data_IF_081088850202
#
_entry.id   IF_081088850202
#
_cell.length_a   1.000
_cell.length_b   1.000
_cell.length_c   1.000
_cell.angle_alpha   90.00
_cell.angle_beta   90.00
_cell.angle_gamma   90.00
#
_symmetry.space_group_name_H-M   'P 1'
#
loop_
_entity.id
_entity.type
_entity.pdbx_description
1 polymer ?
#
# COMPACT_ATOMS: atom_id res chain seq x y z
N UNK A 1 -2.01 -5.08 20.25
CA UNK A 1 -2.49 -6.87 20.33
C UNK A 1 -2.65 -7.31 18.39
N UNK A 2 -3.25 -6.45 18.03
CA UNK A 2 -3.63 -6.54 16.49
C UNK A 2 -2.42 -7.00 15.86
N UNK A 3 -1.76 -6.07 15.87
CA UNK A 3 -0.15 -6.26 15.15
C UNK A 3 0.68 -7.19 15.75
N UNK A 4 0.61 -7.65 16.61
CA UNK A 4 1.56 -8.97 17.04
C UNK A 4 0.64 -10.37 16.31
N UNK A 5 -0.16 -10.28 16.66
CA UNK A 5 -1.22 -11.42 16.03
C UNK A 5 -0.96 -11.52 14.41
N UNK A 6 -0.99 -10.22 14.05
CA UNK A 6 -1.25 -9.97 12.40
C UNK A 6 0.08 -10.68 11.80
N UNK A 7 1.39 -11.02 12.45
CA UNK A 7 2.89 -11.73 12.14
C UNK A 7 2.43 -13.08 12.10
N UNK A 8 1.50 -14.25 12.46
CA UNK A 8 0.83 -15.32 12.07
C UNK A 8 0.40 -15.49 10.91
N UNK A 9 1.16 -16.39 9.96
CA UNK A 9 0.30 -16.75 8.43
C UNK A 9 -1.25 -16.87 8.81
N UNK A 10 -1.41 -18.08 9.62
CA UNK A 10 -2.79 -18.67 10.10
C UNK A 10 -3.77 -18.00 10.40
N UNK A 11 -3.32 -16.55 10.79
CA UNK A 11 -4.57 -15.62 11.59
C UNK A 11 -4.66 -14.52 10.25
N UNK A 12 -3.70 -14.20 9.32
CA UNK A 12 -4.01 -13.11 8.56
C UNK A 12 -5.46 -12.74 8.33
N UNK A 13 -5.95 -13.79 7.20
CA UNK A 13 -7.09 -13.87 6.47
C UNK A 13 -8.39 -13.82 7.40
N UNK A 14 -8.33 -14.28 8.31
CA UNK A 14 -9.26 -13.58 9.32
C UNK A 14 -8.90 -12.45 10.23
N UNK A 15 -8.21 -11.95 9.94
CA UNK A 15 -7.85 -10.37 10.16
C UNK A 15 -8.03 -9.42 9.05
N UNK A 16 -7.57 -9.89 8.10
CA UNK A 16 -8.70 -9.34 6.81
C UNK A 16 -10.14 -9.50 6.60
N UNK A 17 -10.91 -10.22 7.29
CA UNK A 17 -11.93 -10.56 7.03
C UNK A 17 -12.95 -9.79 8.34
N UNK A 18 -12.17 -9.69 9.09
CA UNK A 18 -13.21 -9.26 10.59
C UNK A 18 -12.89 -7.73 10.90
N UNK A 19 -11.16 -7.44 10.72
CA UNK A 19 -10.67 -6.26 11.56
C UNK A 19 -10.53 -5.44 10.42
N UNK A 20 -10.42 -5.68 8.98
CA UNK A 20 -9.86 -4.78 8.04
C UNK A 20 -10.44 -3.51 8.10
N UNK A 21 -12.25 -3.78 7.95
CA UNK A 21 -12.91 -2.46 8.04
C UNK A 21 -12.73 -1.87 9.06
N UNK A 22 -13.08 -2.18 10.33
CA UNK A 22 -12.84 -1.42 11.54
C UNK A 22 -11.31 -0.76 11.38
N UNK A 23 -10.31 -1.43 11.33
CA UNK A 23 -9.27 -0.59 11.43
C UNK A 23 -9.15 0.71 10.54
N UNK A 24 -9.29 0.09 9.61
CA UNK A 24 -9.98 1.08 8.53
C UNK A 24 -10.97 2.51 8.69
N UNK A 25 -12.31 2.51 9.10
CA UNK A 25 -13.13 3.47 9.64
C UNK A 25 -12.97 4.00 11.11
N UNK A 26 -12.14 3.25 11.73
CA UNK A 26 -12.54 4.07 13.32
C UNK A 26 -10.83 4.41 13.61
N UNK A 27 -9.99 3.83 12.67
CA UNK A 27 -8.84 4.52 13.45
C UNK A 27 -8.37 5.25 12.04
N UNK A 28 -7.82 4.25 11.02
CA UNK A 28 -6.99 4.83 9.54
C UNK A 28 -7.42 6.99 9.17
N UNK A 29 -8.70 6.00 8.56
CA UNK A 29 -9.65 7.12 8.46
C UNK A 29 -9.80 8.89 9.09
N UNK A 30 -10.29 8.19 10.21
CA UNK A 30 -10.52 9.69 10.96
C UNK A 30 -9.63 9.74 11.50
N UNK A 31 -8.19 9.78 11.80
CA UNK A 31 -6.71 10.21 12.62
C UNK A 31 -5.98 10.27 11.23
N UNK A 32 -6.21 10.13 10.05
CA UNK A 32 -4.77 10.15 8.58
C UNK A 32 -4.57 11.66 8.68
N UNK A 33 -5.62 12.43 8.53
CA UNK A 33 -5.78 13.86 8.07
C UNK A 33 -6.41 14.06 6.74
N UNK A 34 -6.65 12.89 6.22
CA UNK A 34 -7.50 12.83 5.04
C UNK A 34 -9.11 12.99 5.48
N UNK A 35 -9.67 13.76 4.05
CA UNK A 35 -11.58 14.04 4.33
C UNK A 35 -11.55 13.67 3.15
N UNK A 36 -12.78 12.84 2.40
CA UNK A 36 -13.18 12.86 1.31
C UNK A 36 -13.99 14.00 0.57
N UNK A 37 -14.32 14.84 1.32
CA UNK A 37 -14.99 16.05 0.53
C UNK A 37 -13.99 17.09 0.04
N UNK A 38 -12.69 16.66 -0.07
CA UNK A 38 -11.13 17.60 -0.66
C UNK A 38 -10.68 19.03 0.32
N UNK A 39 -11.65 18.87 1.61
CA UNK A 39 -11.25 19.46 2.69
C UNK A 39 -9.82 19.01 3.24
N UNK A 40 -8.61 19.94 3.05
CA UNK A 40 -7.48 19.91 3.93
C UNK A 40 -7.48 20.17 5.13
N UNK A 41 -8.26 19.78 6.07
CA UNK A 41 -8.25 19.85 7.65
C UNK A 41 -6.77 18.72 8.45
N UNK A 42 -6.11 18.81 7.75
CA UNK A 42 -5.04 18.23 8.11
C UNK A 42 -4.18 18.85 9.40
N UNK A 43 -4.84 20.12 9.94
CA UNK A 43 -4.38 20.79 11.39
C UNK A 43 -5.34 20.70 12.23
N UNK A 44 -4.90 19.90 13.41
CA UNK A 44 -5.30 20.35 14.58
C UNK A 44 -4.21 21.41 15.71
N UNK A 45 -4.67 22.26 15.88
CA UNK A 45 -4.01 23.38 16.30
C UNK A 45 -2.21 23.64 15.90
N UNK A 46 -2.12 23.56 14.31
CA UNK A 46 -0.69 23.74 14.06
C UNK A 46 -0.11 22.47 13.98
N UNK A 47 -0.37 21.45 14.24
CA UNK A 47 0.26 19.91 14.54
C UNK A 47 -0.78 19.18 13.02
N UNK A 48 0.07 18.22 12.59
CA UNK A 48 -0.73 17.18 11.89
C UNK A 48 -1.43 16.10 12.68
N UNK A 49 -2.87 15.77 11.97
CA UNK A 49 -3.75 15.65 12.90
C UNK A 49 -3.20 14.17 13.24
N UNK A 50 -2.42 13.09 12.38
CA UNK A 50 -1.89 12.08 12.54
C UNK A 50 -1.00 11.98 13.71
N UNK A 51 -0.09 13.15 13.94
CA UNK A 51 0.90 13.04 15.02
C UNK A 51 0.28 12.87 16.38
N UNK A 52 -1.07 13.35 16.51
CA UNK A 52 -1.40 12.75 18.09
C UNK A 52 -2.04 11.37 18.38
N UNK A 53 -2.27 10.80 16.98
CA UNK A 53 -2.70 9.14 17.27
C UNK A 53 -1.40 8.37 16.67
N UNK A 54 -0.28 8.70 16.48
CA UNK A 54 0.85 8.18 16.01
C UNK A 54 0.65 6.83 16.75
N UNK A 55 1.23 6.52 17.88
CA UNK A 55 1.47 4.81 18.16
C UNK A 55 0.08 4.35 17.57
N UNK A 56 -1.67 4.57 17.88
CA UNK A 56 -2.44 3.75 17.23
C UNK A 56 -2.27 3.73 15.52
N UNK A 57 -2.03 4.66 14.71
CA UNK A 57 -1.78 4.74 13.56
C UNK A 57 -0.38 3.78 12.89
N UNK A 58 0.74 4.15 14.15
CA UNK A 58 1.70 2.75 13.65
C UNK A 58 1.51 1.36 13.80
N UNK A 59 0.75 1.27 15.07
CA UNK A 59 0.03 -0.08 15.53
C UNK A 59 -0.70 -0.63 14.15
N UNK A 60 -1.81 0.12 13.96
CA UNK A 60 -2.97 -0.29 12.92
C UNK A 60 -2.32 -0.07 11.55
N UNK A 61 -1.36 0.31 10.73
CA UNK A 61 -0.42 0.37 9.77
C UNK A 61 0.28 -0.77 9.64
N UNK A 62 0.95 -1.07 11.09
CA UNK A 62 2.35 -2.36 11.18
C UNK A 62 1.03 -3.46 10.61
N UNK A 63 -0.18 -3.86 11.13
CA UNK A 63 -1.48 -4.72 11.52
C UNK A 63 -1.52 -4.54 9.93
N UNK A 64 -1.63 -3.89 9.27
CA UNK A 64 -2.10 -3.69 7.77
C UNK A 64 -1.01 -4.54 7.12
N UNK A 65 0.50 -3.54 6.97
CA UNK A 65 1.05 -4.33 6.27
C UNK A 65 1.36 -5.79 6.44
N UNK A 66 1.25 -6.17 7.98
CA UNK A 66 1.27 -7.66 7.96
C UNK A 66 0.69 -8.38 7.08
N UNK A 67 -0.71 -8.54 7.16
CA UNK A 67 -1.83 -8.56 6.21
C UNK A 67 -2.14 -8.69 5.11
N UNK A 68 -1.33 -7.86 4.27
CA UNK A 68 -1.17 -7.44 2.96
C UNK A 68 -0.10 -8.09 2.22
N UNK A 69 1.01 -8.72 3.17
CA UNK A 69 2.27 -9.20 2.65
C UNK A 69 2.41 -10.20 1.75
N UNK A 70 1.58 -11.30 1.24
CA UNK A 70 1.55 -12.38 0.54
C UNK A 70 0.18 -12.92 -0.55
N UNK A 71 -0.94 -12.61 0.13
CA UNK A 71 -1.84 -13.10 -0.48
C UNK A 71 -2.81 -12.33 -1.28
N UNK A 72 -3.15 -12.50 -2.35
CA UNK A 72 -4.06 -11.62 -3.25
C UNK A 72 -5.51 -10.79 -3.23
N UNK A 73 -5.58 -12.13 -2.39
CA UNK A 73 -7.51 -11.87 -2.06
C UNK A 73 -7.12 -10.87 -0.57
N UNK A 74 -6.58 -10.76 -0.01
CA UNK A 74 -5.91 -9.33 1.11
C UNK A 74 -5.55 -8.19 0.44
N UNK A 75 -4.59 -8.05 -0.26
CA UNK A 75 -4.56 -7.36 -0.99
C UNK A 75 -5.89 -6.65 -2.13
N UNK A 76 -6.57 -7.48 -2.49
CA UNK A 76 -7.70 -6.86 -3.38
C UNK A 76 -8.56 -6.22 -2.88
N UNK A 77 -9.07 -6.71 -0.99
CA UNK A 77 -10.04 -6.59 0.00
C UNK A 77 -9.05 -4.84 0.45
N UNK A 78 -8.54 -5.17 0.53
CA UNK A 78 -7.63 -3.94 0.87
C UNK A 78 -7.71 -2.55 -0.13
N UNK A 79 -7.14 -2.96 -1.57
CA UNK A 79 -7.43 -1.83 -2.09
C UNK A 79 -9.13 -1.27 -2.62
N UNK A 80 -10.14 -2.22 -2.00
CA UNK A 80 -11.43 -2.11 -2.22
C UNK A 80 -12.20 -1.61 -0.64
N UNK A 81 -11.08 -1.30 0.04
CA UNK A 81 -11.75 -0.93 1.27
C UNK A 81 -11.55 0.44 1.34
N UNK A 82 -12.90 1.34 1.48
CA UNK A 82 -13.45 2.69 1.32
C UNK A 82 -12.22 3.61 1.86
N UNK A 83 -11.24 4.42 1.85
CA UNK A 83 -10.40 5.29 2.01
C UNK A 83 -9.09 4.74 3.13
N UNK A 84 -8.93 3.63 2.38
CA UNK A 84 -7.44 2.92 2.68
C UNK A 84 -6.36 3.47 2.17
N UNK A 85 -7.11 3.51 0.76
CA UNK A 85 -5.41 4.13 0.28
C UNK A 85 -5.30 5.38 0.29
N UNK A 86 -6.31 6.27 0.40
CA UNK A 86 -6.50 7.97 -0.08
C UNK A 86 -5.65 8.43 1.85
N UNK A 87 -6.18 7.45 2.25
CA UNK A 87 -5.72 8.25 4.15
C UNK A 87 -3.83 7.39 4.28
N UNK A 88 -3.65 6.34 3.29
CA UNK A 88 -2.02 5.90 3.60
C UNK A 88 -1.39 6.68 2.68
N UNK A 89 -1.95 7.40 1.56
CA UNK A 89 -1.36 7.89 0.63
C UNK A 89 -0.87 9.55 1.53
N UNK A 90 -2.10 10.16 2.05
CA UNK A 90 -2.29 11.67 2.43
C UNK A 90 -1.22 10.92 4.07
N UNK A 91 -1.25 10.02 4.34
CA UNK A 91 0.25 10.05 5.85
C UNK A 91 1.26 9.71 5.16
N UNK A 92 1.68 8.91 3.86
CA UNK A 92 3.07 9.34 3.18
C UNK A 92 3.19 10.93 2.80
N UNK A 93 2.32 11.26 2.53
CA UNK A 93 2.42 12.67 1.69
C UNK A 93 2.93 13.99 2.86
N UNK A 94 2.22 13.60 4.39
CA UNK A 94 2.38 14.66 5.08
C UNK A 94 3.66 14.86 5.82
N UNK A 95 3.91 12.76 5.98
CA UNK A 95 5.62 12.66 7.47
C UNK A 95 6.11 13.30 6.18
N UNK A 96 6.54 12.89 4.92
CA UNK A 96 7.30 13.52 3.67
C UNK A 96 7.52 14.94 4.15
N UNK A 97 6.09 15.92 3.85
CA UNK A 97 6.55 17.36 3.95
C UNK A 97 6.79 17.79 5.29
N UNK A 98 7.33 17.34 6.12
CA UNK A 98 6.92 17.63 7.48
C UNK A 98 8.84 17.24 8.25
N UNK A 99 9.18 16.47 7.13
CA UNK A 99 10.53 16.17 7.35
C UNK A 99 10.77 14.42 8.13
N UNK A 100 9.62 14.00 8.30
CA UNK A 100 9.71 12.88 9.12
C UNK A 100 9.84 11.20 8.34
N UNK A 101 10.97 11.96 7.84
CA UNK A 101 11.20 10.54 6.56
C UNK A 101 12.06 9.54 7.47
N UNK A 102 12.07 9.43 8.94
CA UNK A 102 12.61 8.79 9.68
C UNK A 102 11.75 7.67 10.24
N UNK A 103 10.33 7.95 10.25
CA UNK A 103 9.61 7.56 11.37
C UNK A 103 8.89 6.45 11.23
N UNK A 104 7.70 5.61 12.09
CA UNK A 104 7.97 4.09 11.84
C UNK A 104 6.54 4.10 11.45
N UNK A 105 5.64 5.00 11.47
CA UNK A 105 4.29 5.21 10.33
C UNK A 105 4.93 5.56 9.00
N UNK A 106 6.05 6.23 9.11
CA UNK A 106 6.44 6.12 7.61
C UNK A 106 6.72 4.56 6.68
N UNK A 107 7.31 4.38 7.47
CA UNK A 107 7.96 2.77 7.06
C UNK A 107 7.01 1.92 7.21
N UNK A 108 6.08 1.60 7.80
CA UNK A 108 4.99 0.94 7.98
C UNK A 108 4.08 1.14 6.95
N UNK A 109 3.85 2.84 6.33
CA UNK A 109 2.88 2.99 5.02
C UNK A 109 3.68 2.62 3.77
N UNK A 110 4.64 2.94 3.74
CA UNK A 110 5.50 2.60 2.57
C UNK A 110 5.53 1.24 2.09
N UNK A 111 5.73 0.17 3.23
CA UNK A 111 5.51 -0.83 3.74
C UNK A 111 4.17 -1.38 2.64
N UNK A 112 3.20 -1.21 3.34
CA UNK A 112 1.73 -1.70 2.87
C UNK A 112 1.70 -0.81 1.56
N UNK A 113 2.01 0.09 1.12
CA UNK A 113 1.66 0.38 0.01
C UNK A 113 2.36 0.00 -1.21
N UNK A 114 3.55 -0.63 -0.84
CA UNK A 114 4.44 -1.59 -1.93
C UNK A 114 3.64 -2.91 -1.75
N UNK A 115 3.02 -3.22 -0.92
CA UNK A 115 1.77 -4.53 -0.66
C UNK A 115 0.84 -4.68 -2.11
N UNK A 116 -0.05 -3.67 -1.92
CA UNK A 116 -0.74 -3.44 -1.80
C UNK A 116 -0.91 -2.97 -3.63
N UNK A 117 0.70 -2.61 -4.12
CA UNK A 117 1.13 -2.44 -5.37
C UNK A 117 1.29 -3.45 -6.28
N UNK A 118 1.75 -4.20 -5.33
CA UNK A 118 2.08 -5.89 -5.94
C UNK A 118 1.46 -6.33 -6.91
N UNK A 119 1.28 -6.57 -8.28
CA UNK A 119 0.49 -7.38 -9.38
C UNK A 119 -0.87 -6.23 -9.31
N UNK A 120 -0.58 -5.26 -9.12
CA UNK A 120 -1.43 -4.06 -9.23
C UNK A 120 -2.56 -4.64 -10.20
N UNK A 121 -1.69 -3.92 -11.83
CA UNK A 121 -1.95 -4.43 -13.25
C UNK A 121 -2.67 -5.78 -13.38
N UNK A 122 -2.79 -6.89 -12.66
CA UNK A 122 -3.43 -8.13 -12.97
C UNK A 122 -4.42 -8.53 -11.94
N UNK A 123 -4.31 -7.47 -10.54
CA UNK A 123 -5.67 -7.76 -9.50
C UNK A 123 -6.61 -6.75 -9.47
N UNK A 124 -6.61 -6.02 -10.37
CA UNK A 124 -7.78 -4.66 -10.00
C UNK A 124 -8.74 -5.24 -11.37
N UNK A 125 -9.87 -5.07 -10.70
CA UNK A 125 -11.49 -5.19 -11.49
C UNK A 125 -10.76 -4.66 -13.46
N UNK A 126 -11.01 -5.49 -14.03
CA UNK A 126 -10.64 -5.50 -15.59
C UNK A 126 -9.36 -5.25 -15.81
N UNK A 127 -9.05 -5.90 -15.20
CA UNK A 127 -7.00 -6.03 -15.30
C UNK A 127 -6.87 -7.01 -16.68
N UNK A 128 -7.85 -7.23 -17.86
CA UNK A 128 -7.69 -7.36 -18.93
C UNK A 128 -7.82 -6.49 -20.06
N UNK A 129 -7.73 -5.08 -19.32
CA UNK A 129 -7.63 -3.86 -20.30
C UNK A 129 -6.07 -3.47 -20.50
N UNK A 130 -5.54 -4.21 -19.66
CA UNK A 130 -3.90 -4.12 -18.89
C UNK A 130 -2.98 -4.89 -19.43
N UNK A 131 -3.19 -6.43 -20.01
CA UNK A 131 -2.87 -7.23 -20.40
C UNK A 131 -2.57 -6.92 -21.64
N UNK A 132 -1.54 -6.82 -21.74
CA UNK A 132 -0.97 -6.51 -23.20
C UNK A 132 -1.38 -8.42 -24.24
N UNK A 133 -1.86 -7.82 -24.95
CA UNK A 133 -2.20 -8.80 -25.92
C UNK A 133 -0.54 -9.60 -26.82
N UNK A 134 -0.54 -10.65 -26.26
CA UNK A 134 0.92 -11.20 -27.13
C UNK A 134 0.47 -10.99 -28.21
N UNK A 135 1.12 -9.53 -28.94
CA UNK A 135 1.20 -9.13 -30.18
C UNK A 135 2.06 -10.27 -30.77
N UNK A 136 2.08 -11.22 -31.65
CA UNK A 136 2.31 -11.89 -32.65
C UNK A 136 4.03 -12.07 -32.80
N UNK A 137 4.28 -13.23 -31.58
CA UNK A 137 5.69 -14.03 -31.77
C UNK A 137 5.54 -14.87 -33.07
N UNK A 138 5.19 -14.69 -34.39
CA UNK A 138 5.56 -15.27 -35.76
C UNK A 138 5.68 -14.12 -36.70
N UNK A 139 6.89 -13.29 -36.60
CA UNK A 139 7.56 -13.29 -38.20
C UNK A 139 8.98 -13.24 -37.78
N UNK A 140 9.91 -14.02 -38.46
CA UNK A 140 11.33 -13.56 -38.95
C UNK A 140 12.43 -12.86 -37.59
N UNK A 141 13.68 -13.52 -37.69
CA UNK A 141 14.99 -13.29 -37.68
C UNK A 141 15.38 -11.99 -37.86
N UNK A 142 15.86 -11.15 -36.67
CA UNK A 142 16.85 -10.20 -36.80
C UNK A 142 16.82 -9.56 -35.48
N UNK A 143 18.14 -10.19 -34.83
CA UNK A 143 18.82 -10.30 -33.59
C UNK A 143 19.83 -8.64 -33.85
N UNK A 144 18.97 -7.71 -32.29
CA UNK A 144 19.99 -6.66 -32.04
C UNK A 144 20.76 -7.52 -30.81
N UNK A 145 21.73 -7.90 -30.71
CA UNK A 145 22.51 -8.26 -29.51
C UNK A 145 22.58 -6.85 -28.98
N UNK A 146 22.19 -6.33 -27.86
CA UNK A 146 23.13 -4.97 -27.23
C UNK A 146 24.38 -5.64 -26.29
N UNK A 147 24.85 -6.62 -26.49
CA UNK A 147 26.03 -6.64 -25.56
C UNK A 147 27.20 -7.04 -26.48
N UNK A 148 28.14 -6.68 -26.13
CA UNK A 148 29.13 -6.06 -27.44
C UNK A 148 30.24 -7.70 -26.91
N UNK A 149 30.27 -8.23 -27.49
CA UNK A 149 31.48 -9.43 -27.67
C UNK A 149 32.65 -8.64 -27.97
N UNK A 150 33.38 -8.11 -27.00
CA UNK A 150 34.38 -8.42 -27.23
C UNK A 150 35.50 -9.40 -27.70
N UNK A 151 35.91 -9.85 -28.46
CA UNK A 151 36.93 -10.83 -29.13
C UNK A 151 38.29 -10.48 -29.46
N UNK A 152 39.22 -11.37 -28.93
CA UNK A 152 40.54 -10.68 -29.14
C UNK A 152 41.71 -11.04 -27.92
N UNK A 153 42.77 -11.36 -27.31
CA UNK A 153 43.48 -12.82 -28.12
C UNK A 153 43.66 -13.54 -27.14
#
# INVERSE_FOLDING_TARGET
TLWNLSSLDSVKMELVDQALYTLTQEILVPHSGWQQDGGMQDRVEGKPRHVEWEPALVNTTGCLRNISSERSEARRKMRECEGLVDSVVHILRSEVSHGLVDSKLLENVVCLLRNISYHVHREIPHAEKYMESPQNASAETQNPSCFGVRRGK
#
